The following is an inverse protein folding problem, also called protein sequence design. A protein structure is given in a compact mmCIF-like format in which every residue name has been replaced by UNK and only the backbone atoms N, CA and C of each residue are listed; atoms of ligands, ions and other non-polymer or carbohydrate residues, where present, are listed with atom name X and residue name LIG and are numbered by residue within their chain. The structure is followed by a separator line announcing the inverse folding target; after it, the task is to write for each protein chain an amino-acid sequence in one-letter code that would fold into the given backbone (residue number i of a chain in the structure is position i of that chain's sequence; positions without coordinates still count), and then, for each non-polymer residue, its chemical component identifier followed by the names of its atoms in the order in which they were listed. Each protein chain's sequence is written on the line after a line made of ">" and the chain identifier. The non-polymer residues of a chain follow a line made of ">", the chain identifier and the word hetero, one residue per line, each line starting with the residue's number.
data_IF_468117145312
#
_entry.id   IF_468117145312
#
_cell.length_a   1.000
_cell.length_b   1.000
_cell.length_c   1.000
_cell.angle_alpha   90.00
_cell.angle_beta   90.00
_cell.angle_gamma   90.00
#
_symmetry.space_group_name_H-M   'P 1'
#
loop_
_entity.id
_entity.type
_entity.pdbx_description
1 polymer ?
#
# COMPACT_ATOMS: atom_id res chain seq x y z
N UNK A 1 58.01 23.77 15.34
CA UNK A 1 56.68 23.69 14.66
C UNK A 1 55.69 22.59 15.10
N UNK A 2 55.10 23.41 15.36
CA UNK A 2 53.53 22.99 16.12
C UNK A 2 52.12 22.70 15.14
N UNK A 3 51.66 21.59 14.88
CA UNK A 3 50.26 21.75 14.30
C UNK A 3 49.63 21.33 15.60
N UNK A 4 47.96 22.33 16.26
CA UNK A 4 47.48 22.70 15.76
C UNK A 4 45.89 21.36 15.48
N UNK A 5 44.81 21.82 16.92
CA UNK A 5 43.35 21.54 16.69
C UNK A 5 42.74 20.57 16.26
N UNK A 6 42.67 19.52 17.50
CA UNK A 6 41.40 18.86 17.64
C UNK A 6 40.10 19.90 17.93
N UNK A 7 38.88 19.97 16.77
CA UNK A 7 37.53 20.63 17.13
C UNK A 7 37.16 20.15 16.06
N UNK A 8 37.32 19.29 15.09
CA UNK A 8 36.43 18.89 14.16
C UNK A 8 35.66 17.93 14.56
N UNK A 9 35.92 16.81 15.48
CA UNK A 9 34.72 15.90 15.67
C UNK A 9 33.72 15.68 16.11
N UNK A 10 33.66 17.09 16.55
CA UNK A 10 31.78 16.82 17.53
C UNK A 10 31.02 17.14 16.98
N UNK A 11 31.22 18.07 15.81
CA UNK A 11 29.83 18.50 14.69
C UNK A 11 29.22 17.33 14.04
N UNK A 12 30.11 15.89 13.80
CA UNK A 12 29.83 15.08 12.90
C UNK A 12 29.00 14.33 13.41
N UNK A 13 28.94 13.96 14.75
CA UNK A 13 28.10 12.96 15.44
C UNK A 13 26.29 13.37 15.33
N UNK A 14 26.16 14.45 15.30
CA UNK A 14 25.22 15.60 15.75
C UNK A 14 24.48 15.25 14.70
N UNK A 15 24.44 15.17 13.75
CA UNK A 15 24.07 15.90 12.08
C UNK A 15 23.57 13.91 11.77
N UNK A 16 24.19 12.79 12.38
CA UNK A 16 23.01 11.37 12.02
C UNK A 16 22.39 10.95 13.19
N UNK A 17 22.50 11.16 14.39
CA UNK A 17 21.29 11.26 15.35
C UNK A 17 19.68 11.91 15.07
N UNK A 18 20.02 12.85 13.86
CA UNK A 18 18.50 13.36 13.81
C UNK A 18 17.81 12.90 12.78
N UNK A 19 18.55 12.29 11.87
CA UNK A 19 17.73 11.61 10.49
C UNK A 19 17.27 10.44 11.22
N UNK A 20 17.30 9.45 12.33
CA UNK A 20 16.56 8.71 12.84
C UNK A 20 15.37 8.88 13.58
N UNK A 21 15.08 10.34 14.04
CA UNK A 21 13.68 10.25 14.67
C UNK A 21 13.17 11.00 13.73
N UNK A 22 13.62 11.68 12.25
CA UNK A 22 12.51 11.87 11.14
C UNK A 22 11.07 10.96 10.68
N UNK A 23 11.94 9.34 10.50
CA UNK A 23 10.72 8.43 10.15
C UNK A 23 9.95 8.23 11.44
N UNK A 24 9.82 8.32 12.30
CA UNK A 24 8.94 7.85 13.46
C UNK A 24 7.98 8.99 13.17
N UNK A 25 7.85 10.12 12.86
CA UNK A 25 6.82 11.47 12.76
C UNK A 25 6.31 11.23 11.33
N UNK A 26 7.35 11.09 10.40
CA UNK A 26 6.33 10.67 8.53
C UNK A 26 6.02 9.15 8.53
N UNK A 27 6.01 8.18 9.23
CA UNK A 27 4.97 7.00 10.24
C UNK A 27 3.77 7.03 10.26
N UNK A 28 3.95 8.16 11.22
CA UNK A 28 2.92 8.14 12.02
C UNK A 28 1.71 9.78 10.97
N UNK A 29 2.17 10.55 10.86
CA UNK A 29 1.66 10.99 9.42
C UNK A 29 1.09 10.53 8.51
N UNK A 30 1.69 9.90 7.79
CA UNK A 30 0.92 8.88 6.91
C UNK A 30 0.13 7.89 7.70
N UNK A 31 0.31 6.81 8.48
CA UNK A 31 -0.97 6.09 9.18
C UNK A 31 -2.47 6.79 9.48
N UNK A 32 -1.64 8.40 9.68
CA UNK A 32 -3.08 9.08 9.81
C UNK A 32 -3.84 9.82 8.71
N UNK A 33 -3.10 9.76 7.72
CA UNK A 33 -3.65 10.05 6.25
C UNK A 33 -4.31 8.96 5.53
N UNK A 34 -3.70 7.75 5.53
CA UNK A 34 -4.33 6.38 5.36
C UNK A 34 -5.47 6.04 6.44
N UNK A 35 -5.58 5.91 7.47
CA UNK A 35 -7.42 5.88 8.42
C UNK A 35 -7.87 7.03 7.85
N UNK A 36 -7.72 8.29 7.63
CA UNK A 36 -9.12 9.24 7.08
C UNK A 36 -9.35 9.46 5.91
N UNK A 37 -8.55 8.45 5.27
CA UNK A 37 -9.23 8.20 3.55
C UNK A 37 -9.89 6.89 3.61
N UNK A 38 -9.51 6.37 4.29
CA UNK A 38 -10.02 5.08 4.59
C UNK A 38 -11.83 5.10 5.00
N UNK A 39 -12.00 6.03 6.01
CA UNK A 39 -13.33 6.65 6.40
C UNK A 39 -13.86 7.99 5.38
N UNK A 40 -13.20 7.96 4.22
CA UNK A 40 -13.57 9.51 3.13
C UNK A 40 -14.96 8.60 2.66
N UNK A 41 -15.99 9.34 2.25
CA UNK A 41 -17.02 9.52 1.39
C UNK A 41 -16.85 10.25 0.39
N UNK A 42 -16.81 9.75 -0.83
CA UNK A 42 -16.82 10.67 -2.04
C UNK A 42 -18.39 10.81 -2.49
N UNK A 43 -17.92 12.48 -2.91
CA UNK A 43 -18.92 13.04 -3.62
C UNK A 43 -19.64 12.94 -4.70
N UNK A 44 -19.44 11.63 -5.02
CA UNK A 44 -19.42 11.71 -6.91
C UNK A 44 -19.92 10.35 -6.85
N UNK A 45 -20.85 10.45 -8.30
CA UNK A 45 -21.44 9.09 -8.19
C UNK A 45 -20.53 7.86 -8.52
N UNK A 46 -20.89 6.79 -8.05
CA UNK A 46 -19.98 5.47 -8.04
C UNK A 46 -19.33 4.89 -9.30
N UNK A 47 -20.33 5.56 -10.71
CA UNK A 47 -18.93 5.33 -12.02
C UNK A 47 -17.82 6.01 -12.10
N UNK A 48 -18.06 7.23 -11.91
CA UNK A 48 -16.84 8.06 -11.92
C UNK A 48 -15.94 7.82 -11.29
N UNK A 49 -15.99 7.23 -9.50
CA UNK A 49 -15.09 7.38 -8.86
C UNK A 49 -14.28 5.58 -9.16
N UNK A 50 -15.62 4.55 -9.28
CA UNK A 50 -15.43 3.43 -9.70
C UNK A 50 -13.99 3.62 -11.15
N UNK A 51 -14.13 4.04 -12.21
CA UNK A 51 -13.42 4.05 -13.41
C UNK A 51 -12.26 4.96 -12.75
N UNK A 52 -11.68 5.62 -12.28
CA UNK A 52 -10.54 6.07 -11.47
C UNK A 52 -9.64 5.03 -10.40
N UNK A 53 -10.36 4.11 -9.72
CA UNK A 53 -9.99 2.79 -8.83
C UNK A 53 -9.62 2.16 -9.99
N UNK A 54 -10.59 1.60 -11.30
CA UNK A 54 -9.98 0.87 -12.02
C UNK A 54 -8.54 0.75 -13.05
N UNK A 55 -8.31 2.44 -13.12
CA UNK A 55 -7.09 3.17 -13.75
C UNK A 55 -6.14 3.16 -13.08
N UNK A 56 -6.53 3.58 -11.51
CA UNK A 56 -5.21 3.24 -10.59
C UNK A 56 -4.58 1.58 -10.65
N UNK A 57 -5.18 0.98 -10.50
CA UNK A 57 -5.08 -0.39 -10.45
C UNK A 57 -4.42 -0.80 -11.70
N UNK A 58 -4.56 -0.86 -12.73
CA UNK A 58 -3.91 -0.68 -13.88
C UNK A 58 -2.44 -0.09 -14.20
N UNK A 59 -2.59 1.00 -13.63
CA UNK A 59 -1.54 1.87 -13.82
C UNK A 59 -0.07 1.26 -12.51
N UNK A 60 -1.02 0.30 -11.69
CA UNK A 60 0.11 -0.22 -10.29
C UNK A 60 0.31 -2.15 -11.48
N UNK A 61 -0.23 -1.78 -12.51
CA UNK A 61 -0.01 -3.28 -13.26
C UNK A 61 -0.89 -4.05 -13.21
N UNK A 62 -2.04 -4.10 -12.18
CA UNK A 62 -2.89 -5.20 -12.24
C UNK A 62 -3.34 -5.45 -13.24
N UNK A 63 -3.61 -6.55 -13.44
CA UNK A 63 -4.62 -7.34 -14.64
C UNK A 63 -6.34 -7.64 -13.51
N UNK A 64 -7.10 -6.80 -14.26
CA UNK A 64 -9.00 -6.95 -13.35
C UNK A 64 -10.00 -7.95 -14.23
N UNK A 65 -10.38 -8.39 -13.11
CA UNK A 65 -11.72 -9.29 -13.74
C UNK A 65 -13.14 -8.56 -13.13
N UNK A 66 -13.84 -8.40 -13.24
CA UNK A 66 -14.76 -7.61 -13.11
C UNK A 66 -16.18 -8.72 -12.55
N UNK A 67 -16.69 -8.53 -11.68
CA UNK A 67 -18.29 -9.03 -11.17
C UNK A 67 -18.97 -8.10 -12.52
N UNK A 68 -20.30 -8.76 -13.28
CA UNK A 68 -21.05 -8.63 -13.62
C UNK A 68 -21.96 -7.93 -12.35
N UNK A 69 -22.73 -6.61 -12.99
CA UNK A 69 -23.82 -5.90 -12.38
C UNK A 69 -23.25 -5.73 -10.78
N UNK A 70 -21.97 -5.83 -10.46
CA UNK A 70 -21.81 -5.05 -9.61
C UNK A 70 -20.71 -4.40 -9.58
N UNK A 71 -20.41 -3.28 -8.50
CA UNK A 71 -19.38 -2.48 -8.31
C UNK A 71 -18.27 -3.28 -7.67
N UNK A 72 -17.83 -4.70 -8.21
CA UNK A 72 -16.85 -5.69 -7.07
C UNK A 72 -16.11 -6.07 -8.47
N UNK A 73 -14.67 -5.93 -8.34
CA UNK A 73 -13.64 -6.71 -9.45
C UNK A 73 -12.31 -7.37 -8.38
N UNK A 74 -11.79 -8.06 -8.59
CA UNK A 74 -11.07 -8.64 -8.58
C UNK A 74 -9.94 -8.88 -9.54
N UNK A 75 -8.06 -8.69 -9.12
CA UNK A 75 -7.08 -8.85 -9.86
C UNK A 75 -6.24 -9.99 -9.60
N UNK A 76 -5.86 -10.38 -11.07
CA UNK A 76 -5.04 -11.20 -10.81
C UNK A 76 -4.15 -11.62 -10.03
N UNK A 77 -3.29 -12.80 -9.47
CA UNK A 77 -1.92 -12.76 -9.06
C UNK A 77 -0.74 -11.73 -9.16
N UNK A 78 -0.27 -10.47 -9.06
CA UNK A 78 0.51 -9.86 -9.64
C UNK A 78 1.90 -10.36 -8.72
N UNK A 79 3.05 -10.35 -9.39
CA UNK A 79 4.41 -10.85 -8.68
C UNK A 79 4.97 -9.43 -7.92
N UNK A 80 5.58 -9.41 -7.08
CA UNK A 80 6.01 -8.30 -6.44
C UNK A 80 7.43 -8.83 -6.58
N UNK A 81 8.14 -7.87 -7.28
CA UNK A 81 9.66 -7.63 -6.92
C UNK A 81 10.70 -8.97 -7.98
N UNK A 82 11.11 -8.96 -8.03
CA UNK A 82 12.33 -9.98 -8.63
C UNK A 82 11.76 -11.71 -7.79
N UNK A 83 12.25 -12.92 -8.45
CA UNK A 83 12.02 -13.95 -7.65
C UNK A 83 13.46 -14.13 -6.87
N UNK A 84 13.24 -14.39 -5.70
CA UNK A 84 14.40 -14.79 -4.53
C UNK A 84 14.60 -16.39 -4.02
N UNK A 85 15.80 -16.63 -3.72
CA UNK A 85 16.22 -18.24 -2.88
C UNK A 85 15.55 -18.29 -2.01
N UNK A 86 14.51 -16.51 -1.22
CA UNK A 86 13.85 -16.86 -0.35
C UNK A 86 12.34 -17.01 -0.36
N UNK A 87 12.27 -16.83 -1.87
CA UNK A 87 10.54 -17.03 -2.20
C UNK A 87 10.31 -15.83 -3.22
N UNK A 88 8.74 -15.99 -3.41
CA UNK A 88 8.83 -15.03 -4.82
C UNK A 88 7.32 -14.59 -4.10
N UNK A 89 7.09 -13.61 -3.88
CA UNK A 89 5.85 -12.39 -3.17
C UNK A 89 4.90 -12.73 -4.40
N UNK A 90 3.66 -12.76 -4.17
CA UNK A 90 2.55 -12.60 -5.03
C UNK A 90 1.42 -11.27 -4.04
N UNK A 91 1.01 -10.25 -5.40
CA UNK A 91 -0.62 -10.01 -4.24
C UNK A 91 -1.79 -9.50 -5.65
N UNK A 92 -2.93 -9.56 -4.96
CA UNK A 92 -4.36 -9.62 -5.17
C UNK A 92 -4.82 -8.55 -4.80
N UNK A 93 -6.07 -7.44 -5.47
CA UNK A 93 -7.31 -7.12 -4.86
C UNK A 93 -8.22 -7.73 -5.13
N UNK A 94 -8.71 -7.70 -4.05
CA UNK A 94 -10.38 -7.13 -4.34
C UNK A 94 -10.90 -6.14 -3.90
N UNK A 95 -11.66 -5.28 -4.55
CA UNK A 95 -12.10 -3.80 -4.58
C UNK A 95 -13.45 -4.22 -5.12
N UNK A 96 -14.31 -3.25 -3.74
CA UNK A 96 -15.35 -3.36 -3.79
C UNK A 96 -15.76 -1.48 -3.75
N UNK A 97 -17.12 -1.23 -4.43
CA UNK A 97 -17.75 -0.08 -4.09
C UNK A 97 -18.83 -0.10 -4.16
N UNK A 98 -19.16 1.13 -3.47
CA UNK A 98 -20.62 0.93 -2.70
C UNK A 98 -21.21 2.11 -2.77
N UNK A 99 -22.83 2.33 -2.50
CA UNK A 99 -22.91 3.98 -2.56
C UNK A 99 -24.09 3.61 -1.35
N UNK A 100 -23.53 4.72 -0.45
CA UNK A 100 -24.01 5.52 0.73
C UNK A 100 -25.56 5.97 0.61
N UNK A 101 -25.81 6.89 -0.14
CA UNK A 101 -26.68 7.83 -0.34
C UNK A 101 -26.90 8.23 -2.06
N UNK A 102 -27.75 8.89 -2.50
CA UNK A 102 -27.65 9.56 -4.00
C UNK A 102 -26.06 10.21 -4.14
N UNK A 103 -25.31 10.03 -5.21
CA UNK A 103 -24.31 11.03 -5.30
C UNK A 103 -23.50 10.74 -4.46
N UNK A 104 -23.38 9.85 -3.16
CA UNK A 104 -22.16 9.75 -2.23
C UNK A 104 -21.66 7.75 -2.29
N UNK A 105 -20.43 8.04 -2.16
CA UNK A 105 -19.65 6.30 -2.83
C UNK A 105 -18.50 5.84 -1.90
N UNK A 106 -18.19 5.14 -1.29
CA UNK A 106 -17.21 4.43 -1.14
C UNK A 106 -16.69 3.17 -1.85
N UNK A 107 -15.18 3.36 -1.83
CA UNK A 107 -14.76 1.96 -2.55
C UNK A 107 -13.62 1.88 -1.47
N UNK A 108 -13.13 0.43 -1.40
CA UNK A 108 -12.94 -0.01 -0.54
C UNK A 108 -11.95 -1.03 -1.19
N UNK A 109 -10.50 -1.32 -0.40
CA UNK A 109 -9.49 -1.82 -1.16
C UNK A 109 -8.82 -3.28 -0.58
N UNK A 110 -9.13 -4.37 -0.93
CA UNK A 110 -8.44 -5.32 -0.03
C UNK A 110 -7.40 -5.88 -0.66
N UNK A 111 -6.66 -6.34 -0.17
CA UNK A 111 -4.97 -7.17 -0.80
C UNK A 111 -5.14 -8.44 -0.11
N UNK A 112 -4.40 -9.25 -0.65
CA UNK A 112 -4.12 -10.29 -0.66
C UNK A 112 -2.55 -10.97 -0.65
N UNK A 113 -2.19 -11.45 0.21
CA UNK A 113 -0.71 -11.92 0.95
C UNK A 113 -0.33 -13.21 0.02
N UNK A 114 0.55 -13.41 -0.32
CA UNK A 114 1.10 -15.01 -0.79
C UNK A 114 2.74 -14.83 -1.12
N UNK A 115 2.95 -15.64 -0.26
CA UNK A 115 4.54 -15.91 -0.82
C UNK A 115 4.54 -17.55 -1.13
N UNK A 116 5.79 -17.63 -2.05
CA UNK A 116 5.76 -18.80 -2.73
C UNK A 116 6.94 -18.86 -2.43
N UNK A 117 7.16 -20.41 -1.79
CA UNK A 117 8.81 -20.78 -1.45
C UNK A 117 9.18 -21.97 -2.46
N UNK A 118 10.46 -21.77 -3.15
CA UNK A 118 10.70 -23.12 -3.85
C UNK A 118 11.48 -23.75 -2.71
N UNK A 119 10.64 -25.13 -2.49
CA UNK A 119 11.27 -25.99 -1.50
C UNK A 119 12.37 -26.65 -1.91
N UNK A 120 13.07 -26.96 -1.10
CA UNK A 120 14.65 -27.80 -1.32
C UNK A 120 14.03 -29.30 -1.82
N UNK A 121 14.55 -29.56 -3.16
CA UNK A 121 14.48 -31.06 -3.55
C UNK A 121 15.15 -32.24 -2.86
N UNK A 122 13.51 -32.89 -2.43
CA UNK A 122 14.28 -33.95 -1.57
C UNK A 122 14.49 -35.30 -2.88
N UNK A 123 15.74 -35.63 -2.94
CA UNK A 123 15.72 -36.31 -3.93
C UNK A 123 16.02 -37.90 -3.09
N UNK A 124 15.21 -38.08 -2.09
CA UNK A 124 15.71 -39.41 -1.31
C UNK A 124 13.63 -40.36 -1.61
N UNK A 125 12.89 -39.32 -2.36
CA UNK A 125 11.84 -39.84 -2.48
C UNK A 125 11.25 -39.37 -3.54
N UNK A 126 10.46 -40.44 -4.68
CA UNK A 126 10.62 -40.15 -6.15
C UNK A 126 8.86 -39.21 -6.21
N UNK A 127 8.59 -38.35 -4.28
CA UNK A 127 7.70 -37.72 -4.87
C UNK A 127 8.19 -35.94 -5.36
N UNK A 128 7.80 -35.71 -5.97
CA UNK A 128 7.31 -33.63 -6.37
C UNK A 128 7.10 -33.33 -5.26
N UNK A 129 7.95 -32.77 -4.43
CA UNK A 129 7.60 -31.64 -3.45
C UNK A 129 7.02 -30.49 -4.17
N UNK A 130 5.90 -30.66 -4.21
CA UNK A 130 4.89 -29.31 -4.44
C UNK A 130 5.75 -28.06 -3.84
N UNK A 131 5.57 -27.08 -5.03
CA UNK A 131 5.99 -25.62 -4.31
C UNK A 131 5.07 -25.60 -2.88
N UNK A 132 6.19 -25.07 -1.59
CA UNK A 132 4.64 -24.73 -0.58
C UNK A 132 4.85 -23.35 -0.24
N UNK A 133 3.70 -23.09 -1.25
CA UNK A 133 3.55 -21.55 -0.83
C UNK A 133 2.29 -21.44 -0.03
N UNK A 134 2.76 -20.35 0.99
CA UNK A 134 2.02 -20.01 2.24
C UNK A 134 0.89 -18.62 1.73
N UNK A 135 -0.27 -19.22 1.86
CA UNK A 135 -1.27 -18.53 1.06
C UNK A 135 -1.93 -17.68 2.29
N UNK A 136 -1.96 -16.14 2.35
CA UNK A 136 -2.44 -15.45 3.15
C UNK A 136 -3.81 -15.75 2.46
N UNK A 137 -5.09 -16.38 3.52
CA UNK A 137 -6.26 -16.37 3.30
C UNK A 137 -7.12 -14.77 3.90
N UNK A 138 -6.07 -14.28 4.63
CA UNK A 138 -6.51 -12.37 5.12
C UNK A 138 -6.44 -11.74 3.97
N UNK A 139 -7.55 -11.17 3.72
CA UNK A 139 -7.90 -10.02 3.21
C UNK A 139 -7.87 -9.05 3.92
N UNK A 140 -6.59 -8.00 3.89
CA UNK A 140 -6.31 -7.27 4.20
C UNK A 140 -7.08 -5.38 3.79
N UNK A 141 -7.58 -4.74 4.53
CA UNK A 141 -7.49 -3.65 3.90
C UNK A 141 -6.75 -2.89 3.56
N UNK A 142 -6.13 -2.66 2.48
CA UNK A 142 -5.27 -1.38 1.83
C UNK A 142 -5.45 0.03 1.96
N UNK A 143 -4.86 0.53 3.21
CA UNK A 143 -5.67 2.41 3.44
C UNK A 143 -4.34 3.07 2.44
N UNK A 144 -3.50 2.45 2.16
CA UNK A 144 -2.61 3.28 1.25
C UNK A 144 -3.08 3.60 -0.20
N UNK A 145 -3.51 1.86 -0.97
CA UNK A 145 -4.32 2.35 -2.34
C UNK A 145 -5.74 3.26 -1.84
N UNK A 146 -6.48 3.21 -0.97
CA UNK A 146 -7.36 4.11 -0.64
C UNK A 146 -6.99 5.57 -0.33
N UNK A 147 -6.07 5.89 0.13
CA UNK A 147 -5.35 7.17 -0.23
C UNK A 147 -4.71 7.59 -1.46
N UNK A 148 -4.04 6.61 -2.16
CA UNK A 148 -4.07 7.24 -3.08
C UNK A 148 -5.29 7.18 -4.41
N UNK A 149 -6.64 6.57 -4.42
CA UNK A 149 -7.14 7.10 -5.06
C UNK A 149 -8.10 8.46 -4.68
N UNK A 150 -8.35 8.67 -3.35
CA UNK A 150 -8.51 10.27 -2.63
C UNK A 150 -8.14 10.80 -3.39
N UNK A 151 -6.20 10.95 -3.53
CA UNK A 151 -5.72 12.06 -4.11
C UNK A 151 -5.75 12.25 -5.65
N UNK A 152 -6.34 11.07 -6.10
CA UNK A 152 -7.05 11.44 -7.48
C UNK A 152 -8.32 11.82 -7.75
N UNK A 153 -9.07 11.41 -7.12
CA UNK A 153 -10.73 11.99 -6.83
C UNK A 153 -11.00 13.08 -6.36
N UNK A 154 -10.49 13.21 -5.39
CA UNK A 154 -10.93 14.25 -4.66
C UNK A 154 -9.53 15.39 -3.87
N UNK A 155 -8.62 15.64 -5.23
CA UNK A 155 -7.70 16.86 -4.60
C UNK A 155 -7.92 17.92 -3.26
N UNK A 156 -8.94 18.19 -3.53
CA UNK A 156 -8.87 19.36 -2.70
C UNK A 156 -9.21 18.38 -0.86
N UNK A 157 -10.02 17.60 -0.67
CA UNK A 157 -10.26 16.39 0.59
C UNK A 157 -8.73 16.44 0.57
N UNK A 158 -8.22 15.15 -0.06
CA UNK A 158 -6.23 14.91 0.23
C UNK A 158 -5.80 16.29 0.52
N UNK A 159 -6.02 17.42 -0.21
CA UNK A 159 -4.90 18.45 0.63
C UNK A 159 -5.62 18.90 1.99
N UNK A 160 -6.72 18.90 2.24
CA UNK A 160 -7.43 19.42 3.50
C UNK A 160 -6.50 18.28 4.56
N UNK A 161 -6.91 17.39 4.51
CA UNK A 161 -6.17 16.30 5.23
C UNK A 161 -5.20 16.07 5.58
N UNK A 162 -4.02 16.71 3.99
CA UNK A 162 -2.73 17.07 4.57
C UNK A 162 -2.39 18.08 5.48
N UNK A 163 -3.36 18.76 5.29
CA UNK A 163 -2.98 20.33 5.94
C UNK A 163 -3.58 19.93 7.46
N UNK A 164 -4.75 18.78 7.61
CA UNK A 164 -4.74 18.60 9.00
C UNK A 164 -3.85 17.81 9.92
N UNK A 165 -3.33 16.90 9.16
CA UNK A 165 -2.15 15.97 9.42
C UNK A 165 -1.18 16.52 10.12
N UNK A 166 -0.97 17.88 9.72
CA UNK A 166 0.22 18.39 9.82
C UNK A 166 -0.18 19.57 11.06
N UNK A 167 -1.51 19.79 11.33
CA UNK A 167 -1.49 20.45 12.40
C UNK A 167 -1.63 19.58 13.75
N UNK A 168 -1.77 18.35 13.72
CA UNK A 168 -2.26 17.25 14.73
C UNK A 168 -1.38 16.02 14.48
N UNK A 169 -0.55 16.00 13.62
CA UNK A 169 0.54 14.77 13.91
C UNK A 169 2.09 15.66 13.36
N UNK A 170 2.86 16.06 14.29
CA UNK A 170 3.80 17.15 14.31
C UNK A 170 5.45 15.59 13.60
#
# INVERSE_FOLDING_TARGET
>A
MLPSNSRSGVLAVMVMASCLLAGCASNRREAYLQDKAAAHVYRQPIAEVWSQAKALLSEEGYSMMEAQGRYEMQTEWLMLGAPSSLGTTYARYLVRGGQKAPGQTTVVFHRQMRVQSQGAHNTSTGGSAGSAGTDSNTLDRDHAMEWKLLQRVDAEAAKALEAEAARNVP
#
